data_IF_338462820061
#
_entry.id   IF_338462820061
#
_cell.length_a   1.000
_cell.length_b   1.000
_cell.length_c   1.000
_cell.angle_alpha   90.00
_cell.angle_beta   90.00
_cell.angle_gamma   90.00
#
_symmetry.space_group_name_H-M   'P 1'
#
loop_
_entity.id
_entity.type
_entity.pdbx_description
1 polymer ?
#
# COMPACT_ATOMS: atom_id res chain seq x y z
N UNK A 1 43.51 41.47 -10.60
CA UNK A 1 42.50 41.40 -12.11
C UNK A 1 42.11 39.55 -12.10
N UNK A 2 40.49 39.23 -12.30
CA UNK A 2 40.51 37.77 -12.40
C UNK A 2 40.49 37.97 -13.85
N UNK A 3 41.56 36.55 -14.29
CA UNK A 3 41.08 36.40 -15.36
C UNK A 3 39.50 35.82 -16.04
N UNK A 4 38.77 36.13 -17.12
CA UNK A 4 37.46 36.08 -17.28
C UNK A 4 37.80 34.93 -18.21
N UNK A 5 37.93 33.55 -17.45
CA UNK A 5 37.66 32.69 -18.41
C UNK A 5 36.49 32.61 -19.05
N UNK A 6 36.72 33.16 -20.37
CA UNK A 6 35.73 32.93 -21.57
C UNK A 6 36.15 31.60 -21.73
N UNK A 7 34.85 31.02 -21.90
CA UNK A 7 34.90 29.06 -22.58
C UNK A 7 35.12 29.40 -23.97
N UNK A 8 35.87 28.41 -24.49
CA UNK A 8 36.20 28.77 -25.96
C UNK A 8 34.76 28.23 -26.88
N UNK A 9 34.46 28.63 -28.32
CA UNK A 9 33.28 28.65 -28.59
C UNK A 9 32.65 27.16 -28.36
N UNK A 10 33.50 26.11 -28.52
CA UNK A 10 33.09 24.52 -28.57
C UNK A 10 32.69 24.07 -27.27
N UNK A 11 33.35 24.76 -25.67
CA UNK A 11 33.25 24.22 -25.01
C UNK A 11 31.63 24.53 -24.25
N UNK A 12 31.48 25.63 -24.64
CA UNK A 12 30.47 26.76 -24.64
C UNK A 12 29.21 25.91 -25.35
N UNK A 13 28.99 25.53 -26.81
CA UNK A 13 28.19 24.59 -27.46
C UNK A 13 27.84 23.19 -26.52
N UNK A 14 29.26 22.74 -26.51
CA UNK A 14 29.28 21.60 -25.96
C UNK A 14 28.27 21.79 -24.45
N UNK A 15 28.18 22.65 -23.67
CA UNK A 15 27.54 22.90 -22.64
C UNK A 15 26.24 23.07 -22.78
N UNK A 16 25.83 23.55 -23.94
CA UNK A 16 23.99 23.98 -24.21
C UNK A 16 23.72 22.79 -24.90
N UNK A 17 24.13 21.65 -25.61
CA UNK A 17 24.35 20.77 -25.97
C UNK A 17 23.57 19.76 -24.67
N UNK A 18 24.76 19.79 -23.82
CA UNK A 18 23.96 19.01 -22.14
C UNK A 18 22.90 19.30 -21.86
N UNK A 19 22.92 20.83 -21.57
CA UNK A 19 21.23 21.42 -21.12
C UNK A 19 20.32 20.99 -21.95
N UNK A 20 20.33 20.95 -23.38
CA UNK A 20 19.12 20.92 -24.03
C UNK A 20 18.69 19.63 -23.88
N UNK A 21 20.05 18.36 -24.07
CA UNK A 21 19.82 17.34 -23.37
C UNK A 21 18.96 16.68 -21.95
N UNK A 22 19.51 17.50 -21.08
CA UNK A 22 18.49 17.37 -19.59
C UNK A 22 17.49 17.79 -19.71
N UNK A 23 17.22 18.98 -20.41
CA UNK A 23 15.31 19.49 -20.44
C UNK A 23 14.86 18.79 -21.71
N UNK A 24 15.66 18.11 -22.50
CA UNK A 24 14.43 16.85 -23.15
C UNK A 24 14.12 15.86 -22.34
N UNK A 25 14.97 15.30 -21.74
CA UNK A 25 14.97 14.19 -20.57
C UNK A 25 14.15 14.25 -19.73
N UNK A 26 13.72 15.33 -18.96
CA UNK A 26 13.60 15.96 -17.95
C UNK A 26 12.23 15.28 -17.68
N UNK A 27 11.08 14.87 -18.38
CA UNK A 27 9.90 14.14 -18.30
C UNK A 27 10.09 12.66 -17.49
N UNK A 28 11.36 12.53 -18.24
CA UNK A 28 11.95 11.08 -17.49
C UNK A 28 12.46 10.56 -15.95
N UNK A 29 13.67 11.82 -15.90
CA UNK A 29 13.79 12.07 -14.73
C UNK A 29 12.64 12.82 -13.76
N UNK A 30 11.89 13.62 -13.97
CA UNK A 30 11.20 14.33 -12.68
C UNK A 30 10.03 13.45 -12.21
N UNK A 31 9.61 12.10 -12.78
CA UNK A 31 8.71 11.45 -12.41
C UNK A 31 9.03 10.84 -11.03
N UNK A 32 11.03 10.29 -10.88
CA UNK A 32 11.64 10.09 -10.05
C UNK A 32 12.16 11.03 -8.76
N UNK A 33 12.04 11.97 -8.72
CA UNK A 33 11.59 13.36 -8.07
C UNK A 33 10.55 13.49 -7.25
N UNK A 34 10.98 13.69 -5.35
CA UNK A 34 9.47 13.92 -4.63
C UNK A 34 8.35 15.43 -4.98
N UNK A 35 8.71 16.04 -6.43
CA UNK A 35 8.42 17.08 -6.70
C UNK A 35 7.07 17.48 -7.23
N UNK A 36 6.02 17.44 -6.82
CA UNK A 36 4.66 17.89 -7.54
C UNK A 36 3.77 16.42 -6.81
N UNK A 37 3.75 16.05 -6.22
CA UNK A 37 2.66 14.73 -6.24
C UNK A 37 2.05 14.86 -4.71
N UNK A 38 1.03 14.66 -4.17
CA UNK A 38 0.28 14.34 -2.98
C UNK A 38 1.00 13.72 -1.78
N UNK A 39 1.18 14.22 -0.83
CA UNK A 39 1.90 13.40 0.11
C UNK A 39 0.82 13.18 0.90
N UNK A 40 1.24 11.14 1.01
CA UNK A 40 0.30 10.72 2.03
C UNK A 40 0.51 10.55 3.40
N UNK A 41 -0.40 10.59 4.33
CA UNK A 41 0.01 10.46 5.77
C UNK A 41 -0.88 9.37 6.04
N UNK A 42 0.45 8.59 7.25
CA UNK A 42 0.09 6.75 7.88
C UNK A 42 -0.23 7.38 9.06
N UNK A 43 -0.91 7.16 9.91
CA UNK A 43 -1.17 7.16 11.14
C UNK A 43 -1.59 5.68 11.91
N UNK A 44 -0.70 5.37 13.17
CA UNK A 44 -1.06 4.18 14.15
C UNK A 44 -2.15 4.41 14.78
N UNK A 45 -3.03 3.18 15.01
CA UNK A 45 -4.19 2.72 16.50
C UNK A 45 -3.35 1.91 17.02
N UNK A 46 -3.50 2.03 18.29
CA UNK A 46 -3.06 0.93 19.19
C UNK A 46 -4.27 -0.32 19.38
N UNK A 47 -4.17 -1.30 19.26
CA UNK A 47 -4.73 -2.37 19.27
C UNK A 47 -4.22 -3.26 20.93
N UNK A 48 -5.74 -3.33 21.42
CA UNK A 48 -5.67 -4.58 22.88
C UNK A 48 -6.20 -5.05 23.30
N UNK A 49 -6.38 -5.79 24.22
CA UNK A 49 -7.26 -7.40 24.32
C UNK A 49 -7.27 -6.23 25.96
N UNK A 50 -8.90 -6.43 26.30
CA UNK A 50 -9.24 -6.45 27.94
C UNK A 50 -9.35 -7.66 28.74
N UNK A 51 -8.96 -8.86 27.96
CA UNK A 51 -9.31 -10.36 28.34
C UNK A 51 -10.32 -11.01 28.12
N UNK A 52 -11.27 -10.26 27.43
CA UNK A 52 -12.37 -10.75 26.73
C UNK A 52 -12.29 -10.43 25.11
N UNK A 53 -12.07 -9.12 24.67
CA UNK A 53 -12.22 -8.63 23.45
C UNK A 53 -11.21 -8.23 23.01
N UNK A 54 -11.23 -8.27 21.47
CA UNK A 54 -9.90 -7.43 20.80
C UNK A 54 -10.58 -5.96 20.38
N UNK A 55 -10.18 -4.95 20.55
CA UNK A 55 -10.56 -3.47 20.67
C UNK A 55 -9.16 -2.53 20.59
N UNK A 56 -10.05 -1.56 19.91
CA UNK A 56 -8.85 -0.21 19.53
C UNK A 56 -8.59 0.67 20.91
N UNK A 57 -7.35 1.16 21.43
CA UNK A 57 -7.30 1.30 22.84
C UNK A 57 -7.58 2.87 22.96
N UNK A 58 -7.92 3.31 21.89
CA UNK A 58 -8.52 4.92 21.92
C UNK A 58 -9.77 4.89 20.50
N UNK A 59 -10.62 4.70 21.19
CA UNK A 59 -11.94 5.20 20.06
C UNK A 59 -11.50 6.76 19.11
N UNK A 60 -11.24 6.71 17.85
CA UNK A 60 -11.18 7.83 16.73
C UNK A 60 -12.03 7.96 16.09
N UNK A 61 -12.80 8.70 15.64
CA UNK A 61 -13.87 8.52 14.73
C UNK A 61 -13.02 8.27 13.32
N UNK A 62 -11.46 8.95 13.14
CA UNK A 62 -10.87 8.56 12.13
C UNK A 62 -10.35 7.21 12.03
N UNK A 63 -10.54 6.39 13.03
CA UNK A 63 -10.16 4.77 12.36
C UNK A 63 -11.45 4.39 11.49
N UNK A 64 -11.03 4.14 10.16
CA UNK A 64 -11.91 3.57 9.58
C UNK A 64 -11.40 1.99 8.72
N UNK A 65 -12.00 1.15 9.55
CA UNK A 65 -11.96 -0.23 9.26
C UNK A 65 -11.77 -1.19 10.22
N UNK A 66 -11.41 -2.32 9.97
CA UNK A 66 -11.57 -3.98 10.90
C UNK A 66 -10.15 -3.82 11.27
N UNK A 67 -10.46 -4.36 12.83
CA UNK A 67 -8.82 -4.43 13.18
C UNK A 67 -7.86 -5.33 13.12
N UNK A 68 -8.30 -6.35 12.23
CA UNK A 68 -8.04 -7.10 11.31
C UNK A 68 -8.40 -7.54 10.28
N UNK A 69 -8.32 -7.65 8.75
CA UNK A 69 -9.26 -8.54 7.86
C UNK A 69 -9.26 -9.83 8.27
N UNK A 70 -8.25 -10.81 9.11
CA UNK A 70 -8.67 -12.28 9.73
C UNK A 70 -10.13 -11.82 10.54
N UNK A 71 -10.07 -10.95 11.26
CA UNK A 71 -10.96 -11.33 12.30
C UNK A 71 -12.70 -10.64 12.00
N UNK A 72 -13.15 -11.18 11.63
CA UNK A 72 -14.27 -10.68 11.41
C UNK A 72 -15.27 -10.22 12.16
N UNK A 73 -15.97 -9.16 11.43
CA UNK A 73 -17.63 -8.46 12.92
C UNK A 73 -16.54 -7.78 13.59
N UNK A 74 -15.42 -6.79 13.29
CA UNK A 74 -14.65 -6.63 14.06
C UNK A 74 -15.24 -4.86 13.91
N UNK A 75 -15.61 -4.10 12.47
CA UNK A 75 -15.94 -3.58 12.37
C UNK A 75 -17.51 -2.82 12.30
N UNK A 76 -17.52 -1.50 13.39
CA UNK A 76 -19.13 -1.30 13.38
C UNK A 76 -19.30 -0.80 12.19
N UNK A 77 -19.03 -1.06 11.06
CA UNK A 77 -20.09 -0.19 9.99
C UNK A 77 -20.32 -1.16 9.01
N UNK A 78 -19.84 -2.46 8.91
CA UNK A 78 -20.39 -3.68 8.32
C UNK A 78 -21.43 -4.16 9.51
N UNK A 79 -22.94 -3.65 8.31
CA UNK A 79 -24.23 -4.90 9.48
C UNK A 79 -24.55 -5.83 8.84
N UNK A 80 -23.95 -6.44 7.88
CA UNK A 80 -24.16 -7.63 6.63
C UNK A 80 -23.30 -8.32 7.20
N UNK A 81 -21.82 -9.16 7.73
CA UNK A 81 -21.34 -9.80 7.55
C UNK A 81 -21.49 -11.47 8.73
N UNK A 82 -22.21 -10.68 9.99
CA UNK A 82 -22.14 -11.50 11.11
C UNK A 82 -23.72 -11.91 11.37
N UNK A 83 -24.72 -12.04 10.52
CA UNK A 83 -25.46 -12.88 11.09
C UNK A 83 -25.66 -14.14 11.02
N UNK A 84 -24.70 -15.29 9.64
CA UNK A 84 -24.47 -16.59 10.18
C UNK A 84 -23.92 -16.98 11.79
N UNK A 85 -22.88 -16.17 12.26
CA UNK A 85 -22.00 -16.52 13.13
C UNK A 85 -22.85 -16.15 14.51
N UNK A 86 -23.93 -15.41 14.41
CA UNK A 86 -24.98 -15.23 15.57
C UNK A 86 -25.86 -16.43 16.05
N UNK A 87 -26.28 -16.54 14.53
CA UNK A 87 -27.04 -17.94 14.58
C UNK A 87 -26.61 -19.29 14.93
N UNK A 88 -24.82 -19.51 14.47
CA UNK A 88 -24.06 -20.48 15.14
C UNK A 88 -24.00 -20.54 16.31
N UNK A 89 -23.49 -19.65 16.86
CA UNK A 89 -23.58 -19.36 18.21
C UNK A 89 -24.89 -19.67 19.14
N UNK A 90 -26.07 -19.41 18.70
CA UNK A 90 -27.45 -20.11 18.77
C UNK A 90 -27.31 -20.82 19.23
N UNK A 91 -27.18 -22.30 17.90
CA UNK A 91 -26.98 -23.38 17.51
C UNK A 91 -26.84 -23.98 18.03
N UNK A 92 -25.08 -23.30 18.28
CA UNK A 92 -24.26 -24.76 18.42
C UNK A 92 -23.32 -24.74 17.41
N UNK A 93 -24.00 -25.45 16.41
CA UNK A 93 -23.88 -26.12 15.01
C UNK A 93 -25.07 -25.61 14.10
N UNK A 94 -24.53 -25.45 12.97
CA UNK A 94 -25.32 -25.46 11.53
C UNK A 94 -24.69 -25.78 10.76
N UNK A 95 -25.68 -26.61 9.72
CA UNK A 95 -25.14 -27.27 8.85
C UNK A 95 -24.43 -26.84 7.42
N UNK A 96 -23.02 -27.16 7.11
CA UNK A 96 -22.81 -26.61 5.50
C UNK A 96 -23.52 -27.37 4.83
N UNK A 97 -23.42 -26.82 3.43
CA UNK A 97 -23.70 -28.42 2.19
C UNK A 97 -22.24 -28.83 1.79
N UNK A 98 -21.04 -28.99 2.37
CA UNK A 98 -20.40 -29.77 2.58
C UNK A 98 -20.19 -30.66 3.37
N UNK A 99 -19.31 -32.49 2.47
CA UNK A 99 -19.36 -33.27 3.44
C UNK A 99 -18.23 -33.85 3.48
N UNK A 100 -17.75 -34.55 4.11
CA UNK A 100 -16.69 -35.45 4.16
C UNK A 100 -16.74 -36.94 4.40
N UNK A 101 -15.34 -37.75 3.94
CA UNK A 101 -15.63 -39.12 3.65
C UNK A 101 -15.15 -39.96 5.01
N UNK A 102 -14.16 -38.78 5.59
CA UNK A 102 -13.87 -39.33 7.13
C UNK A 102 -14.31 -38.29 8.40
N UNK A 103 -14.75 -38.47 8.72
CA UNK A 103 -15.40 -37.74 10.20
C UNK A 103 -14.22 -37.38 11.19
N UNK A 104 -13.11 -38.29 11.17
CA UNK A 104 -12.11 -37.14 11.82
C UNK A 104 -11.19 -36.46 11.19
N UNK A 105 -11.55 -35.97 9.62
CA UNK A 105 -10.86 -35.18 8.33
C UNK A 105 -11.89 -33.94 7.82
N UNK A 106 -12.12 -32.91 8.79
CA UNK A 106 -12.81 -32.04 8.86
C UNK A 106 -12.65 -30.77 7.78
N UNK A 107 -11.24 -31.12 7.39
CA UNK A 107 -10.48 -30.03 6.79
C UNK A 107 -11.20 -29.42 5.56
N UNK A 108 -11.93 -28.05 5.39
CA UNK A 108 -13.15 -28.07 4.12
C UNK A 108 -12.27 -27.27 3.00
N UNK A 109 -12.63 -27.79 1.67
CA UNK A 109 -11.47 -27.49 0.93
C UNK A 109 -12.01 -25.81 0.04
N UNK A 110 -12.18 -25.21 1.31
CA UNK A 110 -12.38 -23.16 0.68
C UNK A 110 -11.34 -23.12 1.03
N UNK A 111 -10.58 -21.58 0.91
CA UNK A 111 -9.85 -21.00 1.98
C UNK A 111 -11.11 -19.80 2.54
N UNK A 112 -10.64 -20.10 3.73
CA UNK A 112 -11.47 -19.33 4.93
C UNK A 112 -11.23 -17.58 4.79
N UNK A 113 -12.53 -17.49 4.91
CA UNK A 113 -12.56 -15.27 4.26
C UNK A 113 -11.69 -15.12 5.86
N UNK A 114 -11.92 -15.33 6.69
CA UNK A 114 -11.57 -15.06 7.85
C UNK A 114 -11.31 -16.30 9.02
N UNK A 115 -10.01 -15.84 10.10
CA UNK A 115 -9.91 -17.10 10.75
C UNK A 115 -10.00 -16.78 12.16
N UNK A 116 -10.70 -15.61 12.42
CA UNK A 116 -11.53 -15.62 13.99
C UNK A 116 -12.79 -14.27 13.56
N UNK A 117 -13.60 -14.63 14.27
CA UNK A 117 -14.84 -13.98 14.76
C UNK A 117 -15.09 -13.18 16.17
N UNK A 118 -15.00 -11.85 15.68
CA UNK A 118 -15.63 -10.99 17.05
C UNK A 118 -17.28 -11.29 17.35
N UNK A 119 -17.71 -11.41 18.22
CA UNK A 119 -19.10 -11.36 18.69
C UNK A 119 -19.95 -10.70 20.13
N UNK A 120 -20.45 -10.04 20.19
CA UNK A 120 -20.47 -9.79 21.88
C UNK A 120 -19.37 -9.36 22.80
N UNK A 121 -18.65 -8.84 22.44
CA UNK A 121 -16.90 -8.80 23.01
C UNK A 121 -16.24 -9.84 23.48
N UNK A 122 -16.60 -11.04 22.57
CA UNK A 122 -15.71 -12.14 22.75
C UNK A 122 -15.26 -12.78 21.13
N UNK A 123 -14.19 -13.72 21.31
CA UNK A 123 -13.58 -13.79 20.39
C UNK A 123 -13.69 -15.08 19.89
N UNK A 124 -13.91 -15.93 18.55
CA UNK A 124 -14.19 -16.92 17.85
C UNK A 124 -13.46 -17.66 16.90
N UNK A 125 -13.09 -19.03 17.10
CA UNK A 125 -12.62 -19.46 15.92
C UNK A 125 -13.45 -20.19 15.30
N UNK A 126 -14.00 -19.87 13.71
CA UNK A 126 -14.98 -21.24 12.79
C UNK A 126 -14.38 -22.41 12.89
N UNK A 127 -14.85 -23.28 13.46
CA UNK A 127 -14.56 -24.89 13.53
C UNK A 127 -15.71 -25.71 12.83
N UNK A 128 -15.17 -26.65 12.35
CA UNK A 128 -15.78 -27.49 11.47
C UNK A 128 -16.18 -29.17 12.25
N UNK A 129 -17.17 -29.62 12.26
CA UNK A 129 -16.97 -31.41 12.76
C UNK A 129 -18.07 -31.67 11.66
N UNK A 130 -17.88 -33.33 11.31
CA UNK A 130 -18.37 -34.04 11.02
C UNK A 130 -19.80 -34.56 11.94
N UNK A 131 -21.64 -34.63 11.00
CA UNK A 131 -22.17 -35.30 11.69
C UNK A 131 -22.15 -36.82 11.66
N UNK A 132 -22.06 -37.00 12.54
CA UNK A 132 -21.72 -38.32 12.83
C UNK A 132 -23.09 -39.52 12.30
N UNK A 133 -24.23 -38.50 13.34
CA UNK A 133 -25.45 -39.26 13.10
C UNK A 133 -26.40 -38.93 11.83
N UNK A 134 -25.74 -38.22 10.56
CA UNK A 134 -26.00 -37.64 9.17
C UNK A 134 -25.05 -38.13 8.55
N UNK A 135 -25.27 -39.23 8.62
CA UNK A 135 -24.22 -40.28 7.30
C UNK A 135 -25.17 -40.21 6.15
N UNK A 136 -24.87 -39.90 4.81
CA UNK A 136 -25.74 -40.43 4.07
C UNK A 136 -25.10 -41.59 3.35
N UNK A 137 -25.48 -42.51 2.46
CA UNK A 137 -25.82 -43.71 1.83
C UNK A 137 -25.03 -43.82 1.04
N UNK A 138 -23.92 -42.71 0.42
CA UNK A 138 -22.57 -43.22 -0.04
C UNK A 138 -21.58 -43.10 1.15
N UNK A 139 -22.19 -43.22 1.97
CA UNK A 139 -21.05 -43.23 3.51
C UNK A 139 -20.19 -41.93 3.68
N UNK A 140 -21.04 -40.68 3.34
CA UNK A 140 -20.19 -39.21 3.75
C UNK A 140 -21.15 -38.67 4.55
N UNK A 141 -20.38 -38.12 5.99
CA UNK A 141 -20.85 -37.39 7.07
C UNK A 141 -21.44 -35.68 6.29
N UNK A 142 -21.94 -35.35 7.11
CA UNK A 142 -22.40 -33.91 6.44
C UNK A 142 -21.34 -33.03 7.63
N UNK A 143 -20.99 -32.10 7.11
CA UNK A 143 -19.91 -31.05 8.05
C UNK A 143 -20.93 -30.01 8.72
N UNK A 144 -21.03 -29.68 9.45
CA UNK A 144 -21.34 -28.64 10.78
C UNK A 144 -20.51 -27.42 10.91
N UNK A 145 -20.83 -26.33 10.59
CA UNK A 145 -20.00 -25.39 11.34
C UNK A 145 -20.26 -24.78 12.59
N UNK A 146 -19.51 -24.95 13.93
CA UNK A 146 -19.50 -24.48 14.79
C UNK A 146 -18.69 -22.94 14.90
N UNK A 147 -18.29 -22.33 16.45
CA UNK A 147 -17.88 -21.66 16.70
C UNK A 147 -17.20 -21.98 17.94
N UNK A 148 -15.94 -22.41 18.33
CA UNK A 148 -14.93 -22.27 19.30
C UNK A 148 -14.51 -20.99 20.24
N UNK A 149 -14.84 -20.66 21.44
CA UNK A 149 -14.22 -19.50 22.45
C UNK A 149 -12.69 -19.67 22.05
N UNK A 150 -11.97 -18.55 21.95
CA UNK A 150 -10.49 -18.07 21.79
C UNK A 150 -10.33 -17.38 22.58
N UNK A 151 -8.89 -17.66 22.97
CA UNK A 151 -8.45 -16.14 24.01
C UNK A 151 -8.05 -15.13 22.51
N UNK A 152 -8.43 -13.78 23.76
CA UNK A 152 -8.39 -12.69 22.53
C UNK A 152 -6.38 -12.73 22.41
N UNK A 153 -5.71 -12.49 23.46
CA UNK A 153 -4.61 -12.50 23.19
C UNK A 153 -4.01 -13.22 22.07
N UNK A 154 -4.23 -14.55 22.27
CA UNK A 154 -3.46 -15.58 21.25
C UNK A 154 -4.44 -15.21 19.84
N UNK A 155 -5.46 -15.12 20.11
CA UNK A 155 -6.06 -14.42 18.80
C UNK A 155 -5.29 -13.35 17.87
N UNK A 156 -5.06 -12.26 18.56
CA UNK A 156 -4.40 -11.17 18.21
C UNK A 156 -3.21 -11.57 17.94
N UNK A 157 -2.33 -12.16 18.64
CA UNK A 157 -1.50 -12.74 18.36
C UNK A 157 -1.29 -13.71 16.82
N UNK A 158 -1.85 -14.36 16.79
CA UNK A 158 -2.15 -14.98 15.18
C UNK A 158 -2.57 -14.91 14.24
N UNK A 159 -3.31 -13.64 14.40
CA UNK A 159 -3.14 -13.27 13.00
C UNK A 159 -2.38 -11.52 13.03
N UNK A 160 -1.45 -11.46 13.86
CA UNK A 160 -0.66 -10.27 13.97
C UNK A 160 0.53 -10.45 12.87
N UNK A 161 1.02 -9.34 11.94
CA UNK A 161 1.75 -9.48 11.46
C UNK A 161 3.15 -9.21 11.98
N UNK A 162 4.30 -9.65 12.34
CA UNK A 162 5.82 -8.91 12.77
C UNK A 162 5.87 -7.68 11.75
N UNK A 163 6.59 -6.46 12.78
CA UNK A 163 7.19 -5.47 12.36
C UNK A 163 8.66 -5.67 11.14
N UNK A 164 8.87 -6.58 11.45
CA UNK A 164 9.94 -6.99 10.11
C UNK A 164 9.60 -8.14 9.33
N UNK A 165 8.60 -8.04 9.45
CA UNK A 165 8.18 -9.05 7.62
C UNK A 165 8.17 -8.46 6.54
N UNK A 166 9.28 -9.06 6.03
CA UNK A 166 9.91 -8.48 4.53
C UNK A 166 8.58 -7.81 3.42
N UNK A 167 7.23 -8.36 3.41
CA UNK A 167 5.95 -7.72 2.46
C UNK A 167 5.80 -6.14 3.35
N UNK A 168 6.05 -5.85 4.81
CA UNK A 168 5.70 -4.52 4.89
C UNK A 168 6.69 -3.18 4.27
N UNK A 169 5.89 -2.38 3.61
CA UNK A 169 6.28 -1.40 2.99
C UNK A 169 7.13 0.24 4.28
N UNK A 170 8.34 0.39 3.72
CA UNK A 170 9.03 1.26 4.89
C UNK A 170 8.25 2.16 5.24
N UNK A 171 7.00 3.18 4.76
CA UNK A 171 6.18 4.33 5.53
C UNK A 171 5.15 3.23 6.67
N UNK A 172 5.00 1.99 6.58
CA UNK A 172 4.03 1.35 7.47
C UNK A 172 4.76 1.12 8.37
N UNK A 173 6.00 0.50 8.21
CA UNK A 173 6.96 0.03 9.20
C UNK A 173 7.53 1.26 10.36
N UNK A 174 7.41 2.33 9.47
CA UNK A 174 7.99 3.94 10.38
C UNK A 174 6.90 4.31 11.47
N UNK A 175 5.02 4.38 10.36
CA UNK A 175 4.31 4.99 10.95
C UNK A 175 4.05 3.69 12.05
N UNK A 176 4.19 2.82 11.97
CA UNK A 176 3.59 1.63 13.59
C UNK A 176 5.10 1.63 14.38
N UNK A 177 6.20 2.29 14.57
CA UNK A 177 6.83 2.66 15.13
C UNK A 177 7.15 3.95 15.76
N UNK A 178 7.20 4.35 15.07
CA UNK A 178 6.99 6.04 15.47
C UNK A 178 5.68 7.06 15.82
N UNK A 179 4.18 6.41 15.28
CA UNK A 179 3.17 6.64 15.71
C UNK A 179 2.44 7.87 14.15
N UNK A 180 3.85 8.39 13.25
CA UNK A 180 3.34 9.03 11.63
C UNK A 180 4.17 8.60 11.10
N UNK A 181 3.95 8.55 10.00
CA UNK A 181 4.63 8.71 8.37
C UNK A 181 4.09 9.54 7.26
N UNK A 182 4.98 9.73 6.91
CA UNK A 182 4.48 10.78 5.00
C UNK A 182 5.50 10.10 3.78
N UNK A 183 4.19 9.81 2.89
CA UNK A 183 5.42 9.24 2.01
C UNK A 183 4.95 10.13 0.42
N UNK A 184 5.41 9.88 -0.22
CA UNK A 184 5.39 10.88 -1.92
C UNK A 184 4.83 9.27 -2.46
N UNK A 185 3.71 9.52 -2.79
CA UNK A 185 2.69 8.21 -3.99
C UNK A 185 2.05 7.65 -2.27
N UNK A 186 0.90 6.95 -2.84
CA UNK A 186 0.30 5.99 -1.82
C UNK A 186 1.07 4.60 -1.66
N UNK A 187 0.84 4.38 -0.60
CA UNK A 187 1.36 2.70 0.70
C UNK A 187 0.54 2.01 0.23
N UNK A 188 0.39 0.99 -0.10
CA UNK A 188 -0.53 -0.35 0.24
C UNK A 188 -0.65 -0.82 2.00
N UNK A 189 -1.59 -0.18 2.14
CA UNK A 189 -1.18 -0.76 3.91
C UNK A 189 -1.90 -1.85 4.41
N UNK A 190 -1.25 -2.97 4.61
CA UNK A 190 -1.64 -4.03 5.12
C UNK A 190 -3.53 -3.95 5.72
N UNK A 191 -4.41 -4.93 5.81
CA UNK A 191 -5.56 -4.55 6.69
C UNK A 191 -5.02 -5.65 8.02
N UNK A 192 -3.62 -6.26 8.35
CA UNK A 192 -3.53 -7.07 9.43
C UNK A 192 -3.51 -6.41 10.39
N UNK A 193 -3.48 -6.17 11.56
CA UNK A 193 -2.65 -6.02 12.53
C UNK A 193 -1.31 -5.94 12.66
N UNK A 194 -0.44 -5.29 13.33
CA UNK A 194 1.03 -4.82 13.30
C UNK A 194 1.30 -5.06 14.99
N UNK A 195 2.40 -6.44 15.11
CA UNK A 195 2.87 -6.42 16.19
C UNK A 195 4.58 -6.01 15.77
N UNK A 196 4.63 -4.81 17.46
CA UNK A 196 6.50 -4.36 17.07
C UNK A 196 7.13 -5.66 17.98
N UNK A 197 7.83 -5.45 18.24
CA UNK A 197 9.19 -5.91 19.17
C UNK A 197 9.29 -6.13 20.28
N UNK A 198 8.49 -5.23 21.18
CA UNK A 198 8.03 -5.11 22.77
C UNK A 198 6.61 -5.94 23.03
N UNK A 199 6.37 -6.31 22.01
CA UNK A 199 4.84 -7.21 22.29
C UNK A 199 3.59 -6.15 22.08
N UNK A 200 3.85 -5.03 21.65
CA UNK A 200 2.27 -4.14 21.33
C UNK A 200 2.18 -4.16 19.83
N UNK A 201 0.80 -3.84 19.70
CA UNK A 201 0.25 -4.30 18.76
C UNK A 201 -0.46 -3.11 17.95
N UNK A 202 -0.71 -2.71 17.36
CA UNK A 202 -1.31 -1.68 16.28
C UNK A 202 -1.43 -1.84 14.98
N UNK A 203 -2.63 -1.23 14.61
CA UNK A 203 -3.23 -0.52 13.09
C UNK A 203 -2.65 0.24 12.90
N UNK A 204 -1.87 0.35 11.25
CA UNK A 204 -1.38 1.51 10.61
C UNK A 204 -2.41 1.89 9.50
N UNK A 205 -3.07 2.95 9.39
CA UNK A 205 -4.07 3.36 8.12
C UNK A 205 -3.63 4.82 7.32
N UNK A 206 -3.84 4.85 6.35
CA UNK A 206 -4.22 6.22 5.54
C UNK A 206 -4.87 7.81 6.49
N UNK A 207 -4.36 8.42 7.52
CA UNK A 207 -5.20 9.18 7.77
C UNK A 207 -5.80 10.44 6.60
N UNK A 208 -4.89 10.63 5.67
CA UNK A 208 -5.39 11.42 4.74
C UNK A 208 -4.13 11.75 3.83
N UNK A 209 -3.92 12.97 3.12
CA UNK A 209 -3.28 13.21 1.93
C UNK A 209 -3.26 14.69 2.01
N UNK A 210 -2.21 15.23 1.56
CA UNK A 210 -2.29 16.94 1.40
C UNK A 210 -1.94 16.82 -0.20
N UNK A 211 -2.82 17.20 -1.00
CA UNK A 211 -2.58 17.73 -2.28
C UNK A 211 -1.64 18.83 -2.47
N UNK A 212 -1.09 18.22 -3.90
CA UNK A 212 -0.05 19.29 -4.33
C UNK A 212 0.01 20.40 -4.55
N UNK A 213 1.06 21.13 -3.51
CA UNK A 213 0.99 22.92 -3.82
C UNK A 213 1.12 23.39 -5.10
N UNK A 214 0.46 24.77 -4.96
CA UNK A 214 0.44 25.49 -6.30
C UNK A 214 1.63 25.23 -6.89
N UNK A 215 2.77 25.47 -6.06
CA UNK A 215 4.16 25.91 -6.75
C UNK A 215 4.75 24.38 -6.99
N UNK A 216 4.50 23.44 -6.77
CA UNK A 216 4.94 22.27 -6.75
C UNK A 216 4.44 21.95 -7.98
N UNK A 217 3.03 22.17 -8.15
CA UNK A 217 2.68 22.04 -9.78
C UNK A 217 2.88 22.69 -10.78
N UNK A 218 2.92 23.60 -10.35
CA UNK A 218 3.67 24.70 -10.98
C UNK A 218 5.18 23.91 -11.90
N UNK A 219 5.43 23.94 -10.80
CA UNK A 219 7.02 22.98 -11.08
C UNK A 219 7.00 21.91 -11.94
N UNK A 220 6.59 20.98 -11.83
CA UNK A 220 5.88 19.45 -12.35
C UNK A 220 5.71 20.12 -14.15
N UNK A 221 4.88 20.99 -14.06
CA UNK A 221 4.11 21.60 -15.48
C UNK A 221 5.59 21.84 -16.15
N UNK A 222 5.86 23.36 -15.84
CA UNK A 222 7.38 23.73 -16.57
C UNK A 222 8.06 22.65 -17.20
N UNK A 223 8.53 21.69 -16.14
CA UNK A 223 9.62 20.67 -16.27
C UNK A 223 9.02 19.15 -17.04
N UNK A 224 7.61 18.83 -17.08
CA UNK A 224 6.98 17.94 -17.92
C UNK A 224 6.51 18.45 -19.27
N UNK A 225 6.50 19.77 -19.38
CA UNK A 225 5.47 20.79 -20.93
C UNK A 225 6.92 21.50 -21.39
N UNK A 226 7.13 22.45 -20.53
CA UNK A 226 8.16 23.37 -21.09
C UNK A 226 9.50 23.05 -21.09
N UNK A 227 9.98 22.22 -20.15
CA UNK A 227 11.44 22.21 -20.19
C UNK A 227 11.72 21.72 -21.60
N UNK A 228 11.31 20.41 -22.56
CA UNK A 228 11.53 19.52 -23.25
C UNK A 228 11.11 20.12 -24.40
N UNK A 229 10.16 21.84 -24.77
CA UNK A 229 10.12 22.55 -25.59
C UNK A 229 11.26 23.45 -25.54
N UNK A 230 12.10 23.80 -24.70
CA UNK A 230 12.96 24.46 -24.52
C UNK A 230 14.39 24.17 -25.16
N UNK A 231 14.22 22.72 -24.52
CA UNK A 231 15.55 21.89 -24.71
C UNK A 231 15.71 21.33 -26.46
N UNK A 232 14.65 21.43 -27.13
CA UNK A 232 14.46 20.92 -28.45
C UNK A 232 15.05 22.51 -29.21
N UNK A 233 14.05 23.69 -28.64
CA UNK A 233 14.36 24.76 -29.38
C UNK A 233 15.69 25.29 -29.40
N UNK A 234 16.74 24.39 -28.43
CA UNK A 234 17.69 24.82 -27.88
C UNK A 234 18.79 23.95 -29.02
N UNK A 235 18.09 23.23 -29.46
CA UNK A 235 19.28 21.77 -30.10
C UNK A 235 19.01 22.56 -31.72
N UNK A 236 17.81 23.02 -31.91
CA UNK A 236 17.01 23.50 -33.48
C UNK A 236 17.82 24.71 -33.70
N UNK A 237 18.44 25.79 -32.36
CA UNK A 237 19.38 27.02 -32.38
C UNK A 237 20.70 26.44 -32.45
N UNK A 238 21.02 25.80 -32.32
CA UNK A 238 22.48 24.92 -31.90
C UNK A 238 22.75 24.28 -34.05
N UNK A 239 21.63 23.83 -34.18
CA UNK A 239 21.84 23.16 -35.29
C UNK A 239 22.14 23.73 -36.41
N UNK A 240 21.23 24.84 -36.45
CA UNK A 240 21.22 26.21 -37.29
C UNK A 240 22.48 26.90 -37.38
N UNK A 241 23.24 26.69 -36.23
CA UNK A 241 24.82 27.88 -36.32
C UNK A 241 25.75 27.05 -36.65
N UNK A 242 25.95 25.37 -36.64
CA UNK A 242 26.88 24.92 -37.24
C UNK A 242 26.52 24.32 -37.96
N UNK A 243 24.95 24.49 -38.77
CA UNK A 243 25.11 24.44 -40.77
C UNK A 243 25.66 25.93 -41.23
N UNK A 244 25.37 26.91 -40.72
CA UNK A 244 25.81 28.34 -40.83
C UNK A 244 27.24 28.34 -41.24
N UNK A 245 28.29 28.04 -39.90
CA UNK A 245 29.33 27.60 -40.25
C UNK A 245 29.87 27.14 -41.39
N UNK A 246 29.27 25.79 -41.42
CA UNK A 246 29.94 25.17 -43.08
C UNK A 246 29.63 25.37 -44.04
N UNK A 247 28.43 26.19 -44.05
CA UNK A 247 28.13 26.83 -45.43
C UNK A 247 29.19 28.10 -45.56
N UNK A 248 29.53 28.62 -44.99
CA UNK A 248 30.52 29.91 -45.28
C UNK A 248 31.85 29.39 -45.01
N UNK A 249 32.09 28.10 -44.95
CA UNK A 249 33.25 27.62 -45.04
C UNK A 249 33.57 27.14 -46.87
N UNK A 250 32.14 26.83 -47.07
CA UNK A 250 32.01 26.21 -48.86
C UNK A 250 31.79 27.49 -49.78
N UNK A 251 31.44 28.69 -49.65
CA UNK A 251 31.30 29.67 -50.43
C UNK A 251 33.01 30.55 -50.17
N UNK A 252 34.00 30.25 -50.25
CA UNK A 252 35.38 30.55 -50.13
C UNK A 252 36.16 29.78 -51.31
N UNK A 253 35.51 28.53 -51.89
CA UNK A 253 36.26 27.73 -52.81
C UNK A 253 35.63 27.66 -54.08
N UNK A 254 34.89 29.01 -54.67
CA UNK A 254 34.89 28.98 -56.32
C UNK A 254 35.24 30.19 -56.93
N UNK A 255 36.61 30.66 -56.87
CA UNK A 255 36.72 31.18 -58.10
C UNK A 255 38.15 31.08 -59.02
N UNK A 256 38.18 30.93 -60.01
CA UNK A 256 39.56 30.91 -60.99
C UNK A 256 39.42 32.44 -61.53
#
# INVERSE_FOLDING_TARGET
MPADRRLTPDRRNLGFVVVALGLLTAPVWVTQLPVGGPVYQYERAEVTTNGTAIEYATATDSISGPISDEIACSDSWEVRPCALERVVLENTTVPTGVHASNPGDTQLPIDERYRYVRIDDAVYEPTYVANRSAQREDGMYRVELSLERTEPDQALETVSRHVTSDDLSPPVIEAARSGDARAHGETDVPKTTIQLKNGTYYRVYLAGHDDASPVSRGIDFVLTYLAPLAGLWLLIRLSRRIEVSHASDDEGRDRP
#
